data_IF_972331637608
#
_entry.id   IF_972331637608
#
_cell.length_a   1.000
_cell.length_b   1.000
_cell.length_c   1.000
_cell.angle_alpha   90.00
_cell.angle_beta   90.00
_cell.angle_gamma   90.00
#
_symmetry.space_group_name_H-M   'P 1'
#
loop_
_entity.id
_entity.type
_entity.pdbx_description
1 polymer ?
#
# COMPACT_ATOMS: atom_id res chain seq x y z
N UNK A 1 -4.17 18.97 -2.70
CA UNK A 1 -3.15 18.03 -3.51
C UNK A 1 -2.04 18.65 -3.90
N UNK A 2 -1.00 18.59 -3.09
CA UNK A 2 0.17 19.25 -2.99
C UNK A 2 1.38 17.57 -3.70
N UNK A 3 1.02 18.39 -5.31
CA UNK A 3 1.90 17.91 -6.25
C UNK A 3 3.66 17.86 -5.90
N UNK A 4 4.08 18.65 -5.01
CA UNK A 4 5.41 18.59 -4.86
C UNK A 4 5.51 17.60 -3.90
N UNK A 5 4.54 16.96 -3.01
CA UNK A 5 4.59 15.86 -1.59
C UNK A 5 4.66 14.30 -2.56
N UNK A 6 3.50 14.26 -3.65
CA UNK A 6 3.41 13.17 -3.98
C UNK A 6 4.64 12.70 -5.02
N UNK A 7 5.31 13.65 -5.78
CA UNK A 7 6.33 13.17 -6.52
C UNK A 7 7.36 13.11 -5.53
N UNK A 8 7.51 13.50 -4.56
CA UNK A 8 8.85 13.36 -3.85
C UNK A 8 8.61 12.03 -3.18
N UNK A 9 7.19 11.83 -2.50
CA UNK A 9 7.06 9.97 -2.28
C UNK A 9 7.32 8.95 -3.03
N UNK A 10 7.11 9.49 -4.73
CA UNK A 10 7.42 8.55 -5.63
C UNK A 10 8.80 8.38 -6.13
N UNK A 11 9.28 9.58 -6.28
CA UNK A 11 11.03 9.50 -5.81
C UNK A 11 11.75 8.83 -4.95
N UNK A 12 11.42 8.57 -3.44
CA UNK A 12 11.91 7.64 -2.68
C UNK A 12 11.16 6.37 -3.06
N UNK A 13 10.56 6.47 -3.93
CA UNK A 13 9.68 4.44 -4.37
C UNK A 13 10.72 4.02 -5.42
N UNK A 14 10.85 5.02 -6.52
CA UNK A 14 11.50 4.77 -7.32
C UNK A 14 13.15 4.29 -7.06
N UNK A 15 13.52 4.96 -6.07
CA UNK A 15 15.00 4.91 -5.51
C UNK A 15 14.93 3.99 -4.88
N UNK A 16 13.69 2.76 -4.27
CA UNK A 16 13.49 1.87 -3.44
C UNK A 16 13.78 2.06 -1.74
N UNK A 17 13.97 3.45 -1.75
CA UNK A 17 13.70 4.02 -0.16
C UNK A 17 12.41 4.15 0.12
N UNK A 18 11.84 3.37 0.93
CA UNK A 18 10.43 3.46 1.69
C UNK A 18 10.78 3.96 2.84
N UNK A 19 11.68 3.52 3.44
CA UNK A 19 12.22 3.93 4.93
C UNK A 19 12.04 5.38 5.03
N UNK A 20 12.88 5.77 4.02
CA UNK A 20 13.39 7.37 4.21
C UNK A 20 11.70 7.68 3.70
N UNK A 21 11.40 7.55 2.77
CA UNK A 21 9.17 8.63 2.60
C UNK A 21 8.94 8.33 3.86
N UNK A 22 8.98 6.77 4.65
CA UNK A 22 8.20 7.05 5.89
C UNK A 22 8.76 7.85 7.09
N UNK A 23 10.12 8.24 7.00
CA UNK A 23 10.85 8.99 8.22
C UNK A 23 10.17 10.31 7.83
N UNK A 24 10.17 10.69 6.43
CA UNK A 24 10.08 11.93 5.88
C UNK A 24 8.46 11.95 6.25
N UNK A 25 7.52 11.49 5.84
CA UNK A 25 5.94 11.53 6.76
C UNK A 25 5.75 11.53 7.79
N UNK A 26 6.18 10.84 8.56
CA UNK A 26 6.28 10.96 9.95
C UNK A 26 6.46 11.85 10.66
N UNK A 27 7.91 12.39 10.66
CA UNK A 27 8.24 13.90 10.51
C UNK A 27 7.14 15.25 10.01
N UNK A 28 6.69 15.03 8.92
CA UNK A 28 5.81 16.30 8.68
C UNK A 28 4.46 15.99 9.32
N UNK A 29 3.88 14.67 9.79
CA UNK A 29 2.76 14.28 10.36
C UNK A 29 3.35 14.83 12.31
N UNK A 30 4.15 14.72 13.00
CA UNK A 30 4.44 15.32 14.04
C UNK A 30 4.38 16.31 14.17
N UNK A 31 4.98 17.19 13.17
CA UNK A 31 4.66 18.52 12.74
C UNK A 31 3.88 19.21 12.68
N UNK A 32 2.73 18.47 12.32
CA UNK A 32 1.58 19.21 12.16
C UNK A 32 0.81 19.49 13.64
N UNK A 33 0.35 20.37 13.82
CA UNK A 33 -0.44 20.55 15.41
C UNK A 33 -1.97 20.20 14.99
N UNK A 34 -1.91 18.47 14.97
CA UNK A 34 -3.17 18.10 15.04
C UNK A 34 -3.26 17.19 15.78
N UNK A 35 -4.10 16.48 16.60
CA UNK A 35 -4.28 15.54 17.90
C UNK A 35 -4.85 14.29 17.10
N UNK A 36 -5.69 14.55 15.75
CA UNK A 36 -5.97 13.84 14.40
C UNK A 36 -4.78 12.91 14.01
N UNK A 37 -4.75 11.88 13.59
CA UNK A 37 -3.43 11.31 12.69
C UNK A 37 -2.34 11.04 13.89
N UNK A 38 -1.90 11.43 14.80
CA UNK A 38 -0.85 11.81 15.49
C UNK A 38 -0.64 10.64 15.54
N UNK A 39 -0.71 9.50 16.16
CA UNK A 39 -0.27 8.30 16.52
C UNK A 39 0.02 7.12 15.29
N UNK A 40 -0.11 7.49 13.91
CA UNK A 40 0.35 7.02 12.63
C UNK A 40 2.04 7.42 12.81
N UNK A 41 2.21 8.25 12.97
CA UNK A 41 3.85 8.63 12.76
C UNK A 41 4.61 7.67 13.82
N UNK A 42 4.19 6.59 14.57
CA UNK A 42 4.94 5.57 15.06
C UNK A 42 4.22 4.54 15.29
N UNK A 43 2.85 4.25 14.49
CA UNK A 43 2.11 3.00 14.27
C UNK A 43 2.57 2.48 12.98
N UNK A 44 2.70 0.77 13.09
CA UNK A 44 2.80 0.65 11.92
C UNK A 44 1.63 -1.10 12.09
N UNK A 45 1.48 -1.52 10.66
CA UNK A 45 0.89 -2.69 10.77
C UNK A 45 1.40 -4.16 11.66
N UNK A 46 0.56 -5.09 12.03
CA UNK A 46 0.97 -5.97 13.55
C UNK A 46 0.56 -6.99 12.87
N UNK A 47 0.31 -7.34 11.35
CA UNK A 47 0.25 -8.40 10.83
C UNK A 47 1.07 -9.17 10.51
N UNK A 48 1.86 -10.35 11.00
CA UNK A 48 2.81 -11.31 10.77
C UNK A 48 3.92 -10.79 9.39
N UNK A 49 4.82 -10.73 9.10
CA UNK A 49 5.47 -10.36 7.69
C UNK A 49 5.37 -12.29 7.14
N UNK A 50 5.52 -12.99 7.70
CA UNK A 50 5.16 -15.26 7.18
C UNK A 50 3.71 -14.80 7.02
N UNK A 51 2.88 -14.33 7.49
CA UNK A 51 1.35 -14.62 7.59
C UNK A 51 1.45 -13.85 5.72
N UNK A 52 1.49 -12.94 5.52
CA UNK A 52 1.58 -12.11 4.08
C UNK A 52 2.35 -12.76 3.18
N UNK A 53 3.57 -13.22 3.57
CA UNK A 53 4.16 -14.13 2.53
C UNK A 53 3.39 -15.58 2.28
N UNK A 54 3.24 -16.16 3.38
CA UNK A 54 2.18 -17.06 3.17
C UNK A 54 1.05 -17.27 1.97
N UNK A 55 0.19 -15.56 2.28
CA UNK A 55 -0.83 -15.17 1.62
C UNK A 55 -0.79 -15.36 0.15
N UNK A 56 0.29 -14.63 -0.05
CA UNK A 56 0.84 -13.95 -1.11
C UNK A 56 1.21 -15.41 -2.22
N UNK A 57 2.06 -16.49 -1.58
CA UNK A 57 2.61 -17.82 -2.10
C UNK A 57 1.83 -18.49 -2.21
N UNK A 58 0.45 -18.87 -1.68
CA UNK A 58 -0.91 -19.27 -2.03
C UNK A 58 -1.55 -19.01 -3.46
N UNK A 59 -1.41 -17.65 -3.11
CA UNK A 59 -1.88 -17.07 -4.22
C UNK A 59 -1.09 -17.09 -5.90
N UNK A 60 -0.32 -17.14 -5.46
CA UNK A 60 0.83 -17.10 -6.55
C UNK A 60 0.92 -18.96 -7.28
N UNK A 61 1.30 -18.96 -6.51
CA UNK A 61 1.29 -21.06 -6.49
C UNK A 61 -0.41 -21.41 -7.48
N UNK A 62 -1.11 -21.44 -6.57
CA UNK A 62 -2.55 -21.05 -7.53
C UNK A 62 -2.84 -20.69 -9.10
N UNK A 63 -2.18 -19.79 -8.91
CA UNK A 63 -2.11 -18.71 -10.46
C UNK A 63 -0.78 -19.76 -11.22
N UNK A 64 -0.17 -19.83 -11.44
CA UNK A 64 0.89 -20.45 -11.50
C UNK A 64 0.26 -21.93 -12.33
N UNK A 65 -0.39 -22.83 -11.92
CA UNK A 65 -1.05 -23.87 -11.62
C UNK A 65 -2.49 -23.73 -13.37
N UNK A 66 -2.28 -22.66 -13.28
CA UNK A 66 -3.39 -22.32 -14.33
C UNK A 66 -3.04 -21.60 -15.63
N UNK A 67 -1.82 -20.97 -15.41
CA UNK A 67 -0.86 -19.96 -16.22
C UNK A 67 0.52 -19.55 -15.97
N UNK A 68 0.91 -19.10 -16.84
CA UNK A 68 2.46 -18.10 -16.79
C UNK A 68 2.66 -17.11 -16.08
N UNK A 69 2.62 -17.24 -14.68
CA UNK A 69 2.79 -15.61 -13.91
C UNK A 69 4.01 -14.57 -14.28
N UNK A 70 3.41 -13.86 -14.71
CA UNK A 70 4.45 -12.61 -15.45
C UNK A 70 4.58 -11.79 -14.74
N UNK A 71 3.98 -11.36 -13.91
CA UNK A 71 3.91 -10.30 -12.60
C UNK A 71 2.60 -10.58 -11.18
N UNK A 72 2.32 -10.09 -10.37
CA UNK A 72 1.61 -9.78 -9.18
C UNK A 72 1.55 -8.46 -8.92
N UNK A 73 0.18 -8.17 -8.22
CA UNK A 73 -0.01 -6.70 -7.97
C UNK A 73 -0.69 -6.63 -7.20
N UNK A 74 -0.55 -6.03 -5.74
CA UNK A 74 -1.35 -6.11 -4.68
C UNK A 74 -1.79 -4.30 -4.43
N UNK A 75 -3.06 -4.66 -4.25
CA UNK A 75 -3.60 -3.43 -3.50
C UNK A 75 -4.82 -3.45 -2.67
N UNK A 76 -4.26 -2.29 -1.64
CA UNK A 76 -4.72 -2.02 -1.14
C UNK A 76 -6.26 -1.66 -0.72
N UNK A 77 -7.14 -1.77 0.08
CA UNK A 77 -8.85 -1.33 -0.61
C UNK A 77 -8.93 0.76 -0.54
N UNK A 78 -9.72 1.31 -0.81
CA UNK A 78 -9.94 2.36 -0.80
C UNK A 78 -10.51 2.69 0.76
N UNK A 79 -8.89 2.67 1.86
CA UNK A 79 -9.03 2.67 3.25
C UNK A 79 -9.45 3.98 4.09
N UNK A 80 -9.28 5.54 2.99
CA UNK A 80 -9.69 6.25 3.64
C UNK A 80 -10.78 6.51 3.34
N UNK A 81 -11.77 5.80 3.23
CA UNK A 81 -13.20 5.58 2.94
C UNK A 81 -13.58 4.60 2.98
N UNK A 82 -13.53 3.05 3.15
CA UNK A 82 -13.54 1.90 3.37
C UNK A 82 -12.95 1.93 5.06
N UNK A 83 -13.20 2.60 6.07
CA UNK A 83 -12.37 2.60 7.07
C UNK A 83 -13.02 1.36 8.28
N UNK A 84 -14.18 0.98 8.10
CA UNK A 84 -14.52 -0.21 8.80
C UNK A 84 -13.49 -1.68 8.98
N UNK A 85 -12.65 -1.70 7.39
CA UNK A 85 -12.05 -3.28 7.20
C UNK A 85 -11.26 -2.71 5.87
N UNK A 86 -9.78 -2.95 6.92
CA UNK A 86 -8.73 -2.05 5.77
C UNK A 86 -7.96 -3.81 5.13
N UNK A 87 -7.44 -4.24 3.89
CA UNK A 87 -7.60 -5.50 3.71
C UNK A 87 -6.77 -4.94 2.06
N UNK A 88 -6.13 -6.18 1.32
CA UNK A 88 -5.70 -5.75 0.31
C UNK A 88 -6.19 -7.02 -0.87
N UNK A 89 -6.17 -7.35 -2.05
CA UNK A 89 -6.63 -7.38 -2.97
C UNK A 89 -5.05 -7.97 -3.93
N UNK A 90 -5.16 -9.18 -4.47
CA UNK A 90 -4.15 -9.79 -5.54
C UNK A 90 -4.47 -10.09 -6.94
N UNK A 91 -3.66 -9.63 -7.69
CA UNK A 91 -3.86 -9.70 -9.21
C UNK A 91 -2.75 -10.18 -9.93
N UNK A 92 -2.92 -11.15 -10.57
CA UNK A 92 -1.76 -11.56 -11.53
C UNK A 92 -2.10 -12.05 -12.99
N UNK A 93 -0.96 -11.77 -13.62
CA UNK A 93 -0.38 -11.11 -14.91
C UNK A 93 0.64 -12.12 -15.69
N UNK A 94 -0.43 -12.57 -17.11
CA UNK A 94 0.84 -12.92 -18.27
C UNK A 94 1.45 -12.12 -18.46
N UNK A 95 1.61 -11.08 -18.45
CA UNK A 95 2.22 -9.51 -18.85
C UNK A 95 3.13 -9.04 -17.93
N UNK A 96 4.34 -8.24 -17.94
CA UNK A 96 4.70 -7.32 -17.28
C UNK A 96 5.46 -6.38 -18.08
N UNK A 97 5.21 -4.66 -17.78
CA UNK A 97 6.12 -3.59 -18.32
C UNK A 97 7.27 -3.12 -17.12
N UNK A 98 8.04 -3.24 -17.42
CA UNK A 98 8.96 -2.25 -16.47
C UNK A 98 8.70 -0.77 -16.42
N UNK A 99 8.36 -0.61 -17.65
CA UNK A 99 7.63 1.09 -18.04
C UNK A 99 7.38 1.58 -16.60
N UNK A 100 7.76 2.54 -16.30
CA UNK A 100 6.67 3.42 -15.29
C UNK A 100 5.74 4.44 -15.44
N UNK A 101 5.97 4.42 -16.66
CA UNK A 101 4.57 5.53 -17.37
C UNK A 101 3.51 4.91 -17.55
N UNK A 102 3.73 3.51 -17.90
CA UNK A 102 2.80 2.81 -18.80
C UNK A 102 2.36 1.53 -18.11
N UNK A 103 1.19 2.01 -17.42
CA UNK A 103 0.16 0.67 -16.14
C UNK A 103 -1.09 1.09 -16.28
N UNK A 104 -1.07 0.67 -17.89
CA UNK A 104 -2.61 0.21 -18.54
C UNK A 104 -2.69 -1.25 -18.46
N UNK A 105 -1.66 -1.88 -18.92
CA UNK A 105 -1.71 -3.28 -18.21
C UNK A 105 -2.32 -3.87 -17.22
N UNK A 106 -1.85 -3.17 -16.09
CA UNK A 106 -2.71 -3.02 -14.48
C UNK A 106 -4.19 -3.91 -14.69
N UNK A 107 -5.30 -3.01 -15.67
CA UNK A 107 -6.60 -3.43 -15.55
C UNK A 107 -6.87 -4.80 -16.39
N UNK A 108 -5.57 -5.28 -16.91
CA UNK A 108 -6.06 -6.93 -17.76
C UNK A 108 -5.11 -8.19 -17.23
N UNK A 109 -5.67 -8.06 -16.02
CA UNK A 109 -5.34 -9.20 -14.68
C UNK A 109 -5.99 -10.51 -15.35
N UNK A 110 -5.10 -11.50 -14.74
CA UNK A 110 -5.94 -13.19 -15.45
C UNK A 110 -6.37 -14.13 -14.40
N UNK A 111 -6.19 -13.52 -13.02
CA UNK A 111 -6.15 -13.99 -11.87
C UNK A 111 -7.45 -14.21 -11.58
N UNK A 112 -8.13 -15.01 -10.73
CA UNK A 112 -9.29 -15.33 -10.40
C UNK A 112 -9.56 -14.76 -9.32
N UNK A 113 -10.67 -14.25 -8.51
CA UNK A 113 -11.18 -13.55 -7.26
C UNK A 113 -10.76 -14.71 -6.42
N UNK A 114 -9.56 -14.06 -5.64
CA UNK A 114 -8.79 -14.49 -4.28
C UNK A 114 -9.39 -13.88 -2.83
N UNK A 115 -9.07 -14.69 -1.61
CA UNK A 115 -9.36 -14.21 -0.64
C UNK A 115 -8.42 -12.77 -0.06
N UNK A 116 -9.59 -12.03 0.55
CA UNK A 116 -8.41 -11.30 1.21
C UNK A 116 -7.96 -11.10 2.13
N UNK A 117 -6.54 -10.64 2.21
CA UNK A 117 -6.29 -10.59 3.95
C UNK A 117 -6.30 -9.54 4.44
N UNK A 118 -6.69 -9.21 5.95
CA UNK A 118 -7.62 -8.06 6.44
C UNK A 118 -6.09 -7.37 7.32
N UNK A 119 -5.97 -5.88 6.99
CA UNK A 119 -4.52 -5.69 7.78
C UNK A 119 -5.48 -5.04 9.22
N UNK A 120 -4.10 -5.15 10.11
CA UNK A 120 -4.33 -4.96 11.48
C UNK A 120 -3.43 -4.19 12.45
N UNK A 121 -3.46 -3.38 13.27
CA UNK A 121 -2.58 -2.57 13.84
C UNK A 121 -2.86 -1.31 13.57
N UNK A 122 -3.63 -0.82 12.75
CA UNK A 122 -4.00 0.79 12.12
C UNK A 122 -5.07 1.36 12.72
N UNK A 123 -6.20 0.25 13.49
CA UNK A 123 -7.32 0.58 14.38
C UNK A 123 -7.82 2.09 14.53
N UNK A 124 -6.34 2.83 15.33
CA UNK A 124 -7.02 4.27 15.88
C UNK A 124 -7.00 5.04 14.58
N UNK A 125 -5.91 4.35 13.27
CA UNK A 125 -5.92 5.67 12.09
C UNK A 125 -7.30 5.34 11.46
N UNK A 126 -8.04 4.21 11.46
CA UNK A 126 -9.05 4.00 11.07
C UNK A 126 -9.64 4.73 11.56
N UNK A 127 -9.88 5.07 12.37
CA UNK A 127 -11.18 5.64 13.44
C UNK A 127 -11.33 7.29 12.87
N UNK A 128 -9.69 7.81 12.59
CA UNK A 128 -9.53 9.04 12.69
C UNK A 128 -9.87 9.57 10.65
N UNK A 129 -9.98 8.63 10.46
CA UNK A 129 -10.40 8.51 8.88
C UNK A 129 -11.85 8.61 8.71
N UNK A 130 -12.61 7.33 10.07
CA UNK A 130 -14.33 7.54 10.02
C UNK A 130 -14.61 8.74 10.43
N UNK A 131 -13.60 9.63 11.87
CA UNK A 131 -14.07 10.85 11.99
C UNK A 131 -13.90 12.01 10.61
N UNK A 132 -13.25 11.57 9.76
CA UNK A 132 -12.77 12.77 8.90
C UNK A 132 -14.67 12.80 8.04
N UNK A 133 -14.49 11.61 7.59
CA UNK A 133 -15.37 11.20 6.68
C UNK A 133 -17.27 11.53 7.29
N UNK A 134 -17.30 10.82 8.55
CA UNK A 134 -19.03 11.22 9.49
C UNK A 134 -18.65 12.70 9.65
N UNK A 135 -18.00 13.03 9.91
CA UNK A 135 -17.63 14.56 10.62
C UNK A 135 -18.11 15.82 9.26
N UNK A 136 -17.97 14.85 7.92
CA UNK A 136 -17.72 15.94 6.99
C UNK A 136 -16.94 16.83 7.21
N UNK A 137 -15.53 16.81 7.80
CA UNK A 137 -14.72 17.14 8.03
C UNK A 137 -14.02 17.73 6.34
N UNK A 138 -14.01 17.13 5.49
CA UNK A 138 -13.76 17.20 4.00
C UNK A 138 -14.57 18.26 3.41
N UNK A 139 -15.31 18.77 3.43
CA UNK A 139 -15.97 19.80 3.36
C UNK A 139 -15.37 21.56 3.84
N UNK A 140 -14.54 20.75 4.42
CA UNK A 140 -14.05 22.94 5.31
C UNK A 140 -12.48 22.68 5.13
N UNK A 141 -12.17 22.09 4.27
CA UNK A 141 -10.94 21.89 3.75
C UNK A 141 -9.60 22.33 5.18
N UNK A 142 -10.01 21.94 6.37
CA UNK A 142 -9.25 22.42 7.72
C UNK A 142 -8.20 21.47 7.88
N UNK A 143 -8.37 20.07 7.67
CA UNK A 143 -7.41 18.95 7.88
C UNK A 143 -6.90 18.26 6.42
N UNK A 144 -6.62 18.95 5.13
CA UNK A 144 -6.86 18.21 4.29
C UNK A 144 -5.41 17.30 4.38
N UNK A 145 -4.07 18.99 4.50
CA UNK A 145 -2.92 18.53 4.51
C UNK A 145 -2.69 17.35 5.65
N UNK A 146 -3.15 16.96 6.65
CA UNK A 146 -2.75 15.98 7.50
C UNK A 146 -3.30 15.08 7.33
N UNK A 147 -4.71 14.81 6.17
CA UNK A 147 -4.93 13.66 5.65
C UNK A 147 -4.66 13.12 4.89
N UNK A 148 -4.07 13.85 3.72
CA UNK A 148 -3.08 13.74 2.90
C UNK A 148 -1.84 12.94 3.29
N UNK A 149 -1.09 13.29 4.26
CA UNK A 149 0.33 13.18 5.02
C UNK A 149 -0.16 11.79 5.35
N UNK A 150 -1.58 11.22 6.35
CA UNK A 150 -1.66 10.36 6.42
C UNK A 150 -1.97 9.18 5.75
N UNK A 151 -2.69 9.42 4.53
CA UNK A 151 -3.01 8.18 3.54
C UNK A 151 -2.15 7.85 2.68
N UNK A 152 -0.99 8.99 2.45
CA UNK A 152 0.63 8.40 2.24
C UNK A 152 0.83 7.63 2.93
N UNK A 153 1.07 8.20 4.95
CA UNK A 153 1.72 7.13 5.35
C UNK A 153 0.89 5.88 5.54
N UNK A 154 -0.18 5.69 5.30
CA UNK A 154 -0.54 4.63 5.14
C UNK A 154 -0.18 3.54 4.33
N UNK A 155 -0.68 4.30 3.20
CA UNK A 155 -0.20 3.61 1.90
C UNK A 155 1.66 3.12 2.21
N UNK A 156 2.34 3.91 2.74
CA UNK A 156 3.61 3.72 2.67
C UNK A 156 4.34 2.46 3.60
N UNK A 157 3.19 2.32 4.99
CA UNK A 157 3.31 1.19 5.81
C UNK A 157 2.99 0.04 5.25
N UNK A 158 1.62 0.00 4.31
CA UNK A 158 1.42 -1.15 3.87
C UNK A 158 2.38 -1.78 2.72
N UNK A 159 3.04 -0.82 1.90
CA UNK A 159 4.65 -1.28 1.14
C UNK A 159 5.42 -1.93 1.42
N UNK A 160 5.96 -1.49 3.34
CA UNK A 160 6.73 -1.52 4.19
C UNK A 160 6.06 -3.15 4.78
N UNK A 161 5.18 -3.44 5.12
CA UNK A 161 4.76 -4.72 5.38
C UNK A 161 5.17 -5.47 4.27
N UNK A 162 4.32 -5.07 3.00
CA UNK A 162 5.00 -6.36 1.99
C UNK A 162 6.67 -6.50 1.69
N UNK A 163 7.22 -5.57 1.54
CA UNK A 163 8.70 -5.79 1.65
C UNK A 163 9.21 -7.05 2.36
N UNK A 164 8.57 -6.21 4.12
CA UNK A 164 9.22 -6.96 4.94
C UNK A 164 8.47 -9.09 4.99
N UNK A 165 7.63 -9.12 4.38
CA UNK A 165 7.40 -10.26 3.85
C UNK A 165 8.11 -11.05 3.20
N UNK A 166 8.36 -10.79 2.26
CA UNK A 166 9.25 -11.11 0.82
C UNK A 166 11.02 -11.25 1.33
N UNK A 167 11.23 -10.82 2.45
CA UNK A 167 12.57 -11.12 3.16
C UNK A 167 13.01 -12.44 3.56
N UNK A 168 11.66 -13.41 3.30
CA UNK A 168 11.70 -14.65 4.20
C UNK A 168 12.14 -15.90 3.43
N UNK A 169 12.03 -15.58 1.99
CA UNK A 169 12.81 -16.71 1.04
C UNK A 169 13.55 -15.88 -0.23
N UNK A 170 14.27 -16.78 -0.44
CA UNK A 170 15.78 -15.53 -1.62
C UNK A 170 15.70 -16.96 -2.59
N UNK A 171 14.59 -17.69 -3.15
CA UNK A 171 14.75 -18.45 -4.31
C UNK A 171 14.96 -17.75 -5.54
N UNK A 172 15.36 -18.45 -6.89
CA UNK A 172 16.10 -17.79 -8.23
C UNK A 172 14.97 -17.42 -8.89
N UNK A 173 13.59 -17.61 -8.65
CA UNK A 173 12.84 -17.12 -9.75
C UNK A 173 11.77 -15.91 -9.46
N UNK A 174 12.34 -14.92 -9.48
CA UNK A 174 11.65 -13.67 -9.50
C UNK A 174 10.58 -13.13 -9.72
N UNK A 175 9.39 -13.33 -9.64
CA UNK A 175 8.02 -12.78 -10.32
C UNK A 175 8.04 -11.14 -9.68
N UNK A 176 8.25 -10.09 -10.51
CA UNK A 176 7.74 -8.93 -10.20
C UNK A 176 6.55 -8.75 -9.26
N UNK A 177 6.81 -8.17 -8.57
CA UNK A 177 5.68 -7.65 -7.39
C UNK A 177 5.52 -6.29 -7.13
N UNK A 178 4.44 -5.41 -6.99
CA UNK A 178 3.60 -4.10 -7.22
C UNK A 178 3.01 -4.39 -5.98
N UNK A 179 3.09 -2.96 -5.31
CA UNK A 179 2.25 -2.93 -3.93
C UNK A 179 2.03 -1.54 -4.09
N UNK A 180 0.49 -1.08 -4.13
CA UNK A 180 -0.07 0.21 -3.62
C UNK A 180 -1.32 0.51 -3.21
N UNK A 181 -2.06 1.10 -2.90
CA UNK A 181 -3.69 1.01 -2.27
C UNK A 181 -4.05 2.02 -3.45
N UNK A 182 -5.40 1.79 -3.46
CA UNK A 182 -7.17 2.35 -4.16
C UNK A 182 -6.73 4.30 -4.67
N UNK A 183 -6.52 4.56 -5.58
CA UNK A 183 -6.70 5.78 -5.73
C UNK A 183 -5.15 6.28 -6.19
N UNK A 184 -3.93 5.31 -5.74
CA UNK A 184 -2.81 5.88 -5.93
C UNK A 184 -2.04 5.79 -7.05
N UNK A 185 -1.58 6.16 -7.59
CA UNK A 185 -0.70 6.06 -8.93
C UNK A 185 0.98 6.11 -8.36
N UNK A 186 1.19 5.29 -7.59
CA UNK A 186 2.67 5.18 -6.79
C UNK A 186 2.93 4.24 -6.37
N UNK A 187 4.10 3.18 -6.97
CA UNK A 187 4.06 1.85 -6.78
C UNK A 187 5.34 1.24 -5.51
N UNK A 188 5.19 0.82 -4.35
CA UNK A 188 6.53 -0.44 -4.10
C UNK A 188 6.39 -1.52 -5.19
N UNK A 189 7.73 -1.53 -5.52
CA UNK A 189 8.48 -2.47 -6.32
C UNK A 189 9.41 -3.40 -5.81
N UNK A 190 8.68 -5.00 -6.34
CA UNK A 190 10.19 -5.85 -5.65
C UNK A 190 9.26 -7.42 -6.66
N UNK A 191 10.62 -8.02 -5.96
CA UNK A 191 10.72 -9.25 -6.41
C UNK A 191 10.22 -10.63 -5.64
N UNK A 192 8.79 -11.33 -5.49
CA UNK A 192 8.44 -12.63 -5.29
C UNK A 192 9.44 -13.95 -5.53
#
# INVERSE_FOLDING_TARGET
>A
MNVDLWENINNYLLSNNIDGAAVELESLLQSATSDRFSSLAVSHFTNSPLEVFNHIEKFVCACQDQFDVRAVYLEMNGFDINYDRWYFDSFAYTIYSDDTEDMDWLCDWISPNWDQLTLCGLEKTQDDFRWYIESKIYEYKTHDKVVEIASLLVMIRFIQLIRDSLSIDITNDSIPLLATAHDFDIFGRFTF
#
